data_IF_125614540471
#
_entry.id   IF_125614540471
#
_cell.length_a   1.000
_cell.length_b   1.000
_cell.length_c   1.000
_cell.angle_alpha   90.00
_cell.angle_beta   90.00
_cell.angle_gamma   90.00
#
_symmetry.space_group_name_H-M   'P 1'
#
loop_
_entity.id
_entity.type
_entity.pdbx_description
1 polymer ?
#
# COMPACT_ATOMS: atom_id res chain seq x y z
N UNK A 1 -28.79 -7.44 15.15
CA UNK A 1 -28.12 -6.39 14.31
C UNK A 1 -26.97 -7.59 13.79
N UNK A 2 -26.66 -8.04 12.69
CA UNK A 2 -25.64 -8.76 12.68
C UNK A 2 -24.70 -8.17 11.91
N UNK A 3 -23.28 -8.09 12.59
CA UNK A 3 -22.24 -7.58 12.45
C UNK A 3 -21.09 -8.45 11.87
N UNK A 4 -21.87 -8.04 9.95
CA UNK A 4 -21.01 -8.73 9.05
C UNK A 4 -19.28 -8.06 9.22
N UNK A 5 -18.57 -9.38 9.13
CA UNK A 5 -17.36 -9.05 9.58
C UNK A 5 -16.61 -8.68 8.09
N UNK A 6 -15.68 -7.39 8.67
CA UNK A 6 -15.08 -6.64 7.41
C UNK A 6 -14.00 -7.44 7.03
N UNK A 7 -13.93 -8.50 7.80
CA UNK A 7 -12.34 -9.86 7.18
C UNK A 7 -12.37 -9.73 5.97
N UNK A 8 -13.54 -10.49 5.79
CA UNK A 8 -13.59 -11.06 4.17
C UNK A 8 -13.27 -10.54 3.19
N UNK A 9 -13.96 -8.59 3.37
CA UNK A 9 -13.45 -7.97 2.51
C UNK A 9 -12.05 -7.87 2.37
N UNK A 10 -11.28 -7.45 3.05
CA UNK A 10 -9.85 -6.99 3.65
C UNK A 10 -9.37 -7.86 3.34
N UNK A 11 -9.38 -9.24 3.59
CA UNK A 11 -8.76 -10.09 2.66
C UNK A 11 -8.92 -10.37 1.42
N UNK A 12 -9.91 -10.18 0.93
CA UNK A 12 -10.18 -10.64 -0.67
C UNK A 12 -8.82 -9.19 -1.48
N UNK A 13 -9.32 -7.94 -0.86
CA UNK A 13 -8.76 -6.80 -1.20
C UNK A 13 -7.20 -6.69 -1.18
N UNK A 14 -6.57 -7.31 0.06
CA UNK A 14 -5.54 -7.47 0.29
C UNK A 14 -4.84 -8.78 -1.00
N UNK A 15 -5.30 -9.53 -1.35
CA UNK A 15 -5.02 -10.88 -2.03
C UNK A 15 -4.53 -10.33 -3.62
N UNK A 16 -6.09 -9.41 -3.99
CA UNK A 16 -5.89 -8.62 -5.02
C UNK A 16 -4.74 -7.58 -5.15
N UNK A 17 -4.17 -6.93 -4.21
CA UNK A 17 -3.29 -6.24 -4.12
C UNK A 17 -1.60 -6.86 -4.34
N UNK A 18 -1.39 -7.80 -3.54
CA UNK A 18 -0.63 -8.93 -3.69
C UNK A 18 -0.42 -8.86 -5.09
N UNK A 19 -1.11 -9.39 -6.02
CA UNK A 19 -1.11 -10.09 -7.44
C UNK A 19 -0.95 -9.01 -8.05
N UNK A 20 -1.42 -7.95 -7.72
CA UNK A 20 -1.21 -6.55 -8.62
C UNK A 20 0.12 -6.42 -8.29
N UNK A 21 0.83 -6.00 -7.20
CA UNK A 21 2.17 -5.74 -6.63
C UNK A 21 2.82 -6.17 -7.85
N UNK A 22 2.91 -8.00 -7.97
CA UNK A 22 4.00 -9.11 -7.97
C UNK A 22 3.70 -8.57 -10.28
N UNK A 23 2.67 -8.91 -10.69
CA UNK A 23 2.40 -8.47 -12.04
C UNK A 23 3.02 -7.10 -12.77
N UNK A 24 2.82 -6.29 -11.52
CA UNK A 24 3.23 -4.73 -11.83
C UNK A 24 4.46 -5.09 -12.04
N UNK A 25 5.20 -5.38 -10.84
CA UNK A 25 6.33 -5.48 -10.95
C UNK A 25 7.56 -6.16 -12.02
N UNK A 26 6.65 -6.90 -12.12
CA UNK A 26 7.20 -7.88 -13.32
C UNK A 26 7.21 -6.97 -14.76
N UNK A 27 5.98 -6.36 -15.31
CA UNK A 27 5.68 -5.30 -16.06
C UNK A 27 7.16 -4.14 -16.02
N UNK A 28 7.10 -3.32 -15.42
CA UNK A 28 7.43 -2.55 -14.51
C UNK A 28 9.01 -2.66 -14.80
N UNK A 29 9.66 -4.03 -14.65
CA UNK A 29 11.25 -4.31 -14.57
C UNK A 29 11.64 -4.54 -15.83
N UNK A 30 10.90 -4.35 -16.77
CA UNK A 30 11.24 -4.49 -18.70
C UNK A 30 11.40 -3.12 -18.80
N UNK A 31 11.09 -1.92 -18.03
CA UNK A 31 11.22 -0.88 -18.70
C UNK A 31 11.96 0.25 -17.59
N UNK A 32 12.88 1.28 -18.39
CA UNK A 32 13.75 1.79 -17.52
C UNK A 32 13.64 3.09 -17.08
N UNK A 33 12.31 2.84 -15.69
CA UNK A 33 11.82 3.31 -15.07
C UNK A 33 12.76 4.41 -13.72
N UNK A 34 13.32 5.50 -13.17
CA UNK A 34 13.97 5.70 -12.57
C UNK A 34 13.44 5.18 -11.26
N UNK A 35 11.52 5.51 -10.91
CA UNK A 35 10.71 5.26 -10.04
C UNK A 35 9.59 4.00 -10.65
N UNK A 36 9.73 2.64 -9.91
CA UNK A 36 8.84 2.12 -10.34
C UNK A 36 7.39 2.42 -10.20
N UNK A 37 5.97 2.69 -10.89
CA UNK A 37 4.99 3.08 -10.35
C UNK A 37 4.77 1.74 -10.32
N UNK A 38 3.52 2.06 -9.02
CA UNK A 38 2.88 0.83 -8.43
C UNK A 38 1.17 1.26 -8.49
N UNK A 39 0.66 0.55 -8.81
CA UNK A 39 -1.16 0.42 -9.14
C UNK A 39 -2.09 -0.28 -7.82
N UNK A 40 -1.04 -0.46 -6.84
CA UNK A 40 -1.45 -1.18 -5.82
C UNK A 40 -2.52 -0.55 -4.76
N UNK A 41 -2.69 0.78 -5.18
CA UNK A 41 -3.67 2.06 -4.32
C UNK A 41 -5.01 2.03 -4.78
N UNK A 42 -5.36 1.20 -6.18
CA UNK A 42 -6.39 1.22 -6.83
C UNK A 42 -7.71 0.53 -5.70
N UNK A 43 -6.95 -0.87 -5.75
CA UNK A 43 -7.75 -1.07 -4.56
C UNK A 43 -7.91 -1.22 -3.56
N UNK A 44 -7.23 -0.08 -2.72
CA UNK A 44 -7.55 0.60 -1.47
C UNK A 44 -8.61 1.40 -1.45
N UNK A 45 -8.47 2.42 -2.41
CA UNK A 45 -9.33 3.42 -2.45
C UNK A 45 -10.66 2.98 -3.04
N UNK A 46 -10.43 1.91 -3.73
CA UNK A 46 -12.27 1.10 -4.10
C UNK A 46 -12.49 0.86 -2.82
N UNK A 47 -11.64 0.17 -1.86
CA UNK A 47 -12.71 -0.73 -0.87
C UNK A 47 -12.49 0.49 0.11
N UNK A 48 -11.92 1.54 0.26
CA UNK A 48 -12.34 2.73 1.23
C UNK A 48 -13.18 3.07 0.55
N UNK A 49 -14.22 3.69 -0.26
CA UNK A 49 -15.31 3.98 -0.64
C UNK A 49 -16.86 3.14 -0.88
N UNK A 50 -16.12 2.27 -0.81
CA UNK A 50 -17.20 0.63 -0.84
C UNK A 50 -17.71 0.57 0.51
N UNK A 51 -16.58 0.63 1.16
CA UNK A 51 -16.53 -0.61 2.41
C UNK A 51 -16.52 0.11 4.06
N UNK A 52 -15.90 1.95 3.43
CA UNK A 52 -15.49 2.15 5.03
C UNK A 52 -14.40 2.67 5.50
N UNK A 53 -14.10 4.33 5.86
CA UNK A 53 -12.86 4.46 5.88
C UNK A 53 -12.02 3.83 6.48
N UNK A 54 -12.80 2.68 7.67
CA UNK A 54 -11.96 1.84 8.40
C UNK A 54 -10.76 0.84 7.83
N UNK A 55 -11.97 0.12 6.87
CA UNK A 55 -10.98 -1.07 5.63
C UNK A 55 -10.32 -0.30 5.01
N UNK A 56 -10.32 0.57 4.33
CA UNK A 56 -9.66 2.00 3.68
C UNK A 56 -8.65 1.84 4.31
N UNK A 57 -8.32 2.29 5.40
CA UNK A 57 -6.87 3.03 6.57
C UNK A 57 -6.37 1.81 6.76
N UNK A 58 -7.09 0.48 6.81
CA UNK A 58 -6.13 -1.11 7.13
C UNK A 58 -5.73 -1.57 6.16
N UNK A 59 -6.17 -1.30 4.78
CA UNK A 59 -5.77 -1.36 3.31
C UNK A 59 -4.19 -0.56 3.35
N UNK A 60 -5.11 0.36 3.91
CA UNK A 60 -3.27 1.22 3.28
C UNK A 60 -2.30 0.92 4.34
N UNK A 61 -2.46 0.74 5.13
CA UNK A 61 -1.41 0.19 6.37
C UNK A 61 -0.73 -1.48 6.02
N UNK A 62 -1.52 -1.95 5.48
CA UNK A 62 -0.95 -3.11 4.84
C UNK A 62 -0.14 -2.72 3.51
N UNK A 63 -0.80 -2.18 2.78
CA UNK A 63 -0.04 -1.62 1.55
C UNK A 63 1.41 -1.17 1.77
N UNK A 64 1.36 0.21 2.72
CA UNK A 64 2.36 0.43 3.14
C UNK A 64 3.92 -0.92 4.42
N UNK A 65 3.12 -2.04 4.65
CA UNK A 65 4.15 -2.95 5.37
C UNK A 65 4.61 -3.49 4.50
N UNK A 66 3.87 -4.06 3.10
CA UNK A 66 4.79 -4.82 2.06
C UNK A 66 4.79 -3.95 1.28
N UNK A 67 4.74 -2.72 1.29
CA UNK A 67 6.10 -1.53 0.30
C UNK A 67 7.63 -1.85 1.56
N UNK A 68 7.54 -1.61 3.00
CA UNK A 68 8.72 -2.13 3.46
C UNK A 68 9.70 -3.09 3.80
N UNK A 69 8.48 -4.31 3.30
CA UNK A 69 9.15 -5.70 3.66
C UNK A 69 9.90 -6.07 2.06
N UNK A 70 9.23 -5.67 0.70
CA UNK A 70 9.71 -5.28 -0.55
C UNK A 70 10.83 -4.72 -0.27
N UNK A 71 10.92 -3.29 0.05
CA UNK A 71 12.35 -2.29 -0.17
C UNK A 71 13.18 -2.84 1.43
N UNK A 72 13.08 -3.42 1.97
CA UNK A 72 13.73 -4.29 2.58
C UNK A 72 14.90 -5.18 2.15
N UNK A 73 13.95 -6.29 1.36
CA UNK A 73 14.80 -7.57 0.59
C UNK A 73 15.51 -7.34 -0.35
N UNK A 74 14.45 -6.64 -1.22
CA UNK A 74 15.03 -5.66 -2.70
C UNK A 74 15.51 -4.22 -2.65
N UNK A 75 17.06 -4.35 -2.45
CA UNK A 75 17.83 -3.08 -2.21
C UNK A 75 17.77 -2.42 -3.59
N UNK A 76 17.28 -1.20 -4.01
CA UNK A 76 17.22 0.00 -4.79
C UNK A 76 17.60 1.16 -4.20
N UNK A 77 18.33 2.10 -4.77
CA UNK A 77 18.48 3.58 -4.54
C UNK A 77 17.09 3.64 -4.36
N UNK A 78 15.99 3.83 -4.55
CA UNK A 78 14.54 4.28 -3.94
C UNK A 78 14.59 3.62 -2.71
N UNK A 79 15.21 2.23 -1.98
CA UNK A 79 14.49 1.58 -0.95
C UNK A 79 15.00 2.30 0.58
N UNK A 80 16.17 3.18 0.30
CA UNK A 80 16.92 4.14 1.23
C UNK A 80 15.62 5.25 2.30
N UNK A 81 14.90 5.61 0.89
CA UNK A 81 13.83 6.37 1.21
C UNK A 81 12.23 5.67 2.19
N UNK A 82 11.86 3.87 1.52
CA UNK A 82 10.98 3.44 2.26
C UNK A 82 11.06 2.51 3.11
N UNK A 83 12.52 2.22 3.13
CA UNK A 83 12.68 0.91 4.74
C UNK A 83 14.24 1.97 5.41
N UNK A 84 13.49 1.36 7.11
CA UNK A 84 14.89 1.64 7.65
C UNK A 84 15.57 1.01 7.98
N UNK A 85 15.98 -0.43 7.15
CA UNK A 85 16.61 -1.40 7.87
C UNK A 85 17.85 -1.40 6.61
N UNK A 86 17.80 -0.85 5.67
CA UNK A 86 18.92 -0.42 4.55
C UNK A 86 19.82 -0.02 5.39
N UNK A 87 21.19 -0.18 4.83
CA UNK A 87 22.68 0.47 5.46
C UNK A 87 22.43 2.07 5.28
N UNK A 88 22.73 2.46 6.74
CA UNK A 88 22.60 3.85 6.84
C UNK A 88 20.96 4.60 6.92
N UNK A 89 19.98 3.52 7.32
CA UNK A 89 18.30 3.75 7.17
C UNK A 89 18.11 4.58 8.42
N UNK A 90 17.09 5.37 7.77
CA UNK A 90 16.51 6.04 8.98
C UNK A 90 15.14 5.92 9.48
N UNK A 91 14.60 6.18 10.77
CA UNK A 91 13.54 5.56 10.92
C UNK A 91 12.70 5.84 10.42
N UNK A 92 12.55 7.44 9.88
CA UNK A 92 11.91 8.13 8.99
C UNK A 92 11.52 7.58 8.18
N UNK A 93 12.17 6.79 7.39
CA UNK A 93 11.54 6.43 6.26
C UNK A 93 10.34 5.14 6.34
N UNK A 94 10.28 4.64 7.37
CA UNK A 94 9.00 3.95 8.17
C UNK A 94 7.86 4.53 8.11
N UNK A 95 8.13 6.18 8.70
CA UNK A 95 7.25 6.93 9.02
C UNK A 95 6.56 7.33 7.02
N UNK A 96 7.34 7.41 6.19
CA UNK A 96 7.18 7.70 4.89
C UNK A 96 6.81 6.40 4.23
N UNK A 97 7.05 5.68 4.63
CA UNK A 97 6.43 4.30 4.16
C UNK A 97 4.74 3.90 4.44
N UNK A 98 4.41 4.38 5.73
CA UNK A 98 3.30 3.82 5.93
C UNK A 98 2.17 4.92 5.83
N UNK A 99 2.76 6.19 6.36
CA UNK A 99 1.12 7.67 6.75
C UNK A 99 0.87 7.83 5.61
N UNK A 100 1.80 7.70 4.52
CA UNK A 100 1.14 8.44 2.45
C UNK A 100 -0.17 7.11 2.61
N UNK A 101 0.65 6.34 2.59
CA UNK A 101 -0.65 4.98 2.13
C UNK A 101 -1.45 4.91 2.95
N UNK A 102 -1.45 5.18 4.56
CA UNK A 102 -2.85 5.08 5.27
C UNK A 102 -3.86 6.17 5.10
N UNK A 103 -3.03 7.43 4.82
CA UNK A 103 -4.10 8.58 4.09
C UNK A 103 -4.68 8.21 2.81
N UNK A 104 -4.18 7.69 1.70
CA UNK A 104 -4.10 7.25 0.73
C UNK A 104 -5.84 6.57 0.77
N UNK A 105 -5.99 5.37 1.93
CA UNK A 105 -6.82 4.47 2.71
C UNK A 105 -7.89 5.85 3.29
N UNK A 106 -7.84 6.52 4.13
CA UNK A 106 -8.59 7.73 4.60
C UNK A 106 -9.23 8.96 3.27
N UNK A 107 -8.32 9.45 2.89
CA UNK A 107 -8.87 10.70 2.15
C UNK A 107 -10.21 10.51 1.10
N UNK A 108 -10.24 9.45 0.00
CA UNK A 108 -11.20 8.85 -0.67
C UNK A 108 -12.62 8.94 -0.20
N UNK A 109 -12.49 8.10 0.75
CA UNK A 109 -13.82 7.95 1.48
C UNK A 109 -14.19 9.51 1.79
N UNK A 110 -13.65 10.17 2.56
CA UNK A 110 -13.99 11.63 3.48
C UNK A 110 -14.39 12.84 1.86
N UNK A 111 -13.40 12.51 0.97
CA UNK A 111 -13.94 13.75 -0.37
C UNK A 111 -14.82 12.69 -0.62
N UNK A 112 -15.12 11.04 -0.86
CA UNK A 112 -16.65 11.14 -1.45
C UNK A 112 -18.04 10.90 -0.69
N UNK A 113 -17.97 11.05 0.25
CA UNK A 113 -18.83 12.19 1.66
C UNK A 113 -19.43 13.15 1.64
N UNK A 114 -18.36 14.10 0.75
CA UNK A 114 -18.34 15.52 1.33
C UNK A 114 -19.20 15.62 0.10
#
# INVERSE_FOLDING_TARGET
MKKRSNIAPIAIFFATMLVIHFLSSLIFNLFPFPIKPTIVHIPVIIASIIYGPRVGVTLGFLMGLLSLTVNTITILPTSYLFSPFVPNGNIYSAIIAIVPRILIGLTPYLVYKL
#
